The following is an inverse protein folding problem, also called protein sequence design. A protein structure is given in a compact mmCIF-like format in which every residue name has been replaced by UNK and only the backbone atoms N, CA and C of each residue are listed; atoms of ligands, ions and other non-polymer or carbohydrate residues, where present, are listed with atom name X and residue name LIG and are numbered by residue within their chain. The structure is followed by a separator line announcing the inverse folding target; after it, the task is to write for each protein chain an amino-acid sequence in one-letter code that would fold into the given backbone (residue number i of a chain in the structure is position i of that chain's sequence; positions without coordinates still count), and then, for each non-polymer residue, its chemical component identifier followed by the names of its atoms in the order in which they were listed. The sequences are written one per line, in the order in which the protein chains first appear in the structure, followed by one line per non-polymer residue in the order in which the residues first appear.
data_IF_502102128221
#
_entry.id   IF_502102128221
#
_cell.length_a   1.000
_cell.length_b   1.000
_cell.length_c   1.000
_cell.angle_alpha   90.00
_cell.angle_beta   90.00
_cell.angle_gamma   90.00
#
_symmetry.space_group_name_H-M   'P 1'
#
loop_
_entity.id
_entity.type
_entity.pdbx_description
1 polymer ?
#
# COMPACT_ATOMS: atom_id res chain seq x y z
N UNK A 1 -13.47 19.26 5.72
CA UNK A 1 -14.86 18.98 7.19
C UNK A 1 -15.10 20.19 7.16
N UNK A 2 -16.24 20.45 6.79
CA UNK A 2 -17.32 21.62 6.68
C UNK A 2 -18.12 21.24 7.94
N UNK A 3 -18.26 22.34 9.20
CA UNK A 3 -19.07 22.09 10.29
C UNK A 3 -18.67 21.50 11.29
N UNK A 4 -17.21 21.01 11.72
CA UNK A 4 -16.79 20.35 13.13
C UNK A 4 -16.34 21.46 14.16
N UNK A 5 -17.07 21.26 15.18
CA UNK A 5 -16.31 22.58 16.26
C UNK A 5 -14.92 22.32 16.22
N UNK A 6 -14.10 23.56 16.63
CA UNK A 6 -12.92 23.64 16.72
C UNK A 6 -12.24 22.50 17.89
N UNK A 7 -12.95 22.52 18.66
CA UNK A 7 -12.47 21.29 19.47
C UNK A 7 -12.04 20.02 18.74
N UNK A 8 -13.13 19.30 17.80
CA UNK A 8 -12.77 17.98 17.31
C UNK A 8 -11.74 18.45 16.59
N UNK A 9 -12.12 19.22 15.82
CA UNK A 9 -10.79 19.33 14.90
C UNK A 9 -8.96 19.57 15.42
N UNK A 10 -9.46 20.06 16.64
CA UNK A 10 -7.66 19.91 17.26
C UNK A 10 -7.57 18.52 17.93
N UNK A 11 -8.48 17.44 18.03
CA UNK A 11 -8.59 16.48 18.71
C UNK A 11 -8.14 15.01 17.50
N UNK A 12 -9.13 15.67 16.40
CA UNK A 12 -8.86 14.93 15.72
C UNK A 12 -7.18 14.90 14.64
N UNK A 13 -6.67 16.78 14.86
CA UNK A 13 -5.28 16.60 14.38
C UNK A 13 -4.26 16.07 15.18
N UNK A 14 -4.51 16.14 16.32
CA UNK A 14 -3.35 15.66 17.64
C UNK A 14 -3.33 14.22 17.50
N UNK A 15 -4.44 13.45 17.28
CA UNK A 15 -4.46 12.15 16.83
C UNK A 15 -3.60 11.56 15.52
N UNK A 16 -3.45 12.57 14.36
CA UNK A 16 -3.02 12.19 13.30
C UNK A 16 -1.58 12.51 14.02
N UNK A 17 -0.80 13.57 14.74
CA UNK A 17 0.28 13.95 14.63
C UNK A 17 0.82 12.23 15.89
N UNK A 18 0.45 12.24 16.83
CA UNK A 18 0.49 11.17 17.19
C UNK A 18 1.01 9.58 16.70
N UNK A 19 -0.26 9.90 15.33
CA UNK A 19 -0.02 8.33 14.58
C UNK A 19 1.32 8.51 13.78
N UNK A 20 1.43 10.15 13.34
CA UNK A 20 2.76 9.98 12.55
C UNK A 20 4.07 9.94 13.73
N UNK A 21 3.91 10.30 14.89
CA UNK A 21 5.36 10.13 15.67
C UNK A 21 5.36 8.74 15.91
N UNK A 22 4.59 7.80 15.98
CA UNK A 22 4.56 6.19 15.61
C UNK A 22 5.24 6.00 15.24
N UNK A 23 4.82 6.36 14.00
CA UNK A 23 5.63 5.70 12.60
C UNK A 23 7.01 6.16 12.41
N UNK A 24 7.71 7.19 12.73
CA UNK A 24 8.71 7.52 13.05
C UNK A 24 9.56 6.61 14.12
N UNK A 25 8.90 6.21 15.26
CA UNK A 25 9.59 5.71 16.44
C UNK A 25 9.67 3.87 15.59
N UNK A 26 8.41 3.44 15.41
CA UNK A 26 8.69 2.45 14.29
C UNK A 26 9.97 2.11 13.44
N UNK A 27 10.19 3.26 12.82
CA UNK A 27 11.19 2.95 11.40
C UNK A 27 12.19 2.44 11.66
N UNK A 28 12.67 1.32 10.92
CA UNK A 28 14.02 1.06 11.36
C UNK A 28 15.28 1.83 9.97
N UNK A 29 16.50 1.78 10.44
CA UNK A 29 17.12 2.39 9.27
C UNK A 29 17.67 1.35 8.26
N UNK A 30 17.98 0.01 8.54
CA UNK A 30 18.33 -1.03 7.94
C UNK A 30 17.59 -1.41 7.13
N UNK A 31 16.17 -1.70 7.24
CA UNK A 31 15.38 -2.05 6.37
C UNK A 31 14.72 -1.28 5.73
N UNK A 32 14.36 0.29 6.00
CA UNK A 32 13.72 1.39 5.45
C UNK A 32 12.71 1.30 5.02
N UNK A 33 11.83 0.95 6.20
CA UNK A 33 10.05 0.40 6.45
C UNK A 33 9.90 0.79 8.11
N UNK A 34 8.68 0.67 8.22
CA UNK A 34 8.26 1.18 9.59
C UNK A 34 7.58 -0.83 10.40
N UNK A 35 8.29 -0.69 10.75
CA UNK A 35 8.03 -2.17 11.03
C UNK A 35 6.98 -2.56 11.94
N UNK A 36 6.08 -3.54 12.71
CA UNK A 36 5.33 -3.76 13.84
C UNK A 36 6.02 -4.04 14.71
N UNK A 37 5.92 -3.50 15.98
CA UNK A 37 6.29 -4.28 17.21
C UNK A 37 5.81 -5.67 18.01
N UNK A 38 6.39 -6.66 18.51
CA UNK A 38 5.93 -8.02 19.52
C UNK A 38 6.12 -6.74 20.94
N UNK A 39 4.76 -6.20 21.54
CA UNK A 39 4.93 -5.28 22.48
C UNK A 39 4.99 -6.37 23.80
N UNK A 40 5.13 -7.84 23.34
CA UNK A 40 5.49 -9.05 25.03
C UNK A 40 7.40 -8.89 24.63
N UNK A 41 7.66 -8.74 23.40
CA UNK A 41 8.80 -9.06 23.32
C UNK A 41 9.68 -7.43 22.95
N UNK A 42 9.11 -6.11 22.86
CA UNK A 42 9.89 -5.26 22.55
C UNK A 42 10.78 -5.20 21.45
N UNK A 43 10.16 -5.98 20.28
CA UNK A 43 10.81 -6.67 19.24
C UNK A 43 10.58 -6.23 18.18
N UNK A 44 11.07 -5.42 17.10
CA UNK A 44 10.72 -5.39 15.41
C UNK A 44 9.81 -6.93 14.98
N UNK A 45 8.84 -6.73 13.77
CA UNK A 45 8.09 -7.74 13.19
C UNK A 45 8.98 -7.78 11.68
N UNK A 46 10.00 -8.42 11.37
CA UNK A 46 11.00 -8.09 10.92
C UNK A 46 10.37 -8.99 9.10
N UNK A 47 9.37 -9.20 8.42
CA UNK A 47 8.53 -9.37 7.37
C UNK A 47 8.71 -8.65 6.58
N UNK A 48 9.34 -8.35 5.40
CA UNK A 48 9.13 -6.94 4.45
C UNK A 48 7.95 -7.43 3.91
N UNK A 49 7.08 -6.94 4.56
CA UNK A 49 5.69 -6.76 4.33
C UNK A 49 4.77 -5.75 3.76
N UNK A 50 4.06 -5.65 2.88
CA UNK A 50 3.49 -4.04 2.56
C UNK A 50 2.74 -3.40 3.63
N UNK A 51 2.79 -3.37 4.85
CA UNK A 51 2.24 -2.86 6.11
C UNK A 51 3.14 -2.01 6.54
N UNK A 52 4.85 -1.90 5.68
CA UNK A 52 5.73 -1.11 6.26
C UNK A 52 5.68 -0.15 5.31
N UNK A 53 4.87 -0.34 3.88
CA UNK A 53 5.10 1.21 2.70
C UNK A 53 3.62 1.90 2.96
N UNK A 54 2.97 1.18 3.64
CA UNK A 54 1.30 1.97 4.18
C UNK A 54 1.39 3.49 4.91
N UNK A 55 2.96 3.79 5.69
CA UNK A 55 3.25 5.15 5.87
C UNK A 55 3.01 5.93 5.00
N UNK A 56 3.03 5.91 3.31
CA UNK A 56 3.01 6.86 2.69
C UNK A 56 1.73 7.21 2.68
N UNK A 57 0.92 6.60 3.45
CA UNK A 57 -0.83 7.34 3.01
C UNK A 57 -0.80 8.56 4.60
N UNK A 58 0.19 8.53 5.04
CA UNK A 58 0.34 9.24 6.84
C UNK A 58 1.32 10.80 6.90
N UNK A 59 1.79 11.06 5.54
CA UNK A 59 1.85 11.93 5.32
C UNK A 59 3.61 12.24 6.08
N UNK A 60 4.31 11.51 5.81
CA UNK A 60 5.63 11.16 6.43
C UNK A 60 6.68 12.49 6.23
N UNK A 61 7.66 12.73 6.82
CA UNK A 61 8.84 13.62 6.65
C UNK A 61 9.50 13.36 4.94
N UNK A 62 9.97 14.29 4.10
CA UNK A 62 10.41 14.01 2.95
C UNK A 62 11.71 12.67 2.87
N UNK A 63 11.90 12.80 3.77
CA UNK A 63 13.78 11.67 3.59
C UNK A 63 12.88 10.15 4.11
N UNK A 64 11.81 9.92 4.69
CA UNK A 64 11.23 8.76 5.24
C UNK A 64 10.40 8.53 3.64
N UNK A 65 9.84 9.60 3.19
CA UNK A 65 8.54 9.33 2.09
C UNK A 65 9.97 8.65 0.62
N UNK A 66 10.89 9.55 0.49
CA UNK A 66 12.06 9.11 -0.34
C UNK A 66 12.27 7.24 -0.07
N UNK A 67 12.96 6.97 1.14
CA UNK A 67 13.05 5.59 0.92
C UNK A 67 11.62 4.80 0.38
N UNK A 68 10.69 4.74 1.40
CA UNK A 68 9.35 4.43 1.26
C UNK A 68 9.04 4.34 -0.23
N UNK A 69 9.52 5.40 -1.33
CA UNK A 69 9.20 5.08 -2.84
C UNK A 69 9.58 4.43 -3.38
N UNK A 70 11.57 4.42 -3.05
CA UNK A 70 12.19 3.63 -3.85
C UNK A 70 12.34 2.56 -3.21
N UNK A 71 11.80 2.39 -2.16
CA UNK A 71 11.34 0.58 -1.66
C UNK A 71 10.11 0.14 -2.55
N UNK A 72 8.89 0.91 -2.68
CA UNK A 72 8.01 0.42 -3.37
C UNK A 72 8.53 0.30 -4.83
N UNK A 73 8.89 1.18 -5.80
CA UNK A 73 9.79 0.98 -6.71
C UNK A 73 10.98 -0.10 -6.73
N UNK A 74 11.13 -0.47 -5.99
CA UNK A 74 12.24 -1.74 -6.00
C UNK A 74 12.14 -3.36 -6.81
N UNK A 75 13.24 -3.69 -7.04
CA UNK A 75 12.69 -5.17 -7.02
C UNK A 75 12.44 -5.98 -5.64
N UNK A 76 12.17 -5.63 -4.47
CA UNK A 76 11.40 -6.36 -3.47
C UNK A 76 9.88 -6.04 -3.39
N UNK A 77 9.42 -5.19 -4.12
CA UNK A 77 7.87 -4.61 -4.23
C UNK A 77 8.00 -4.55 -5.96
N UNK A 78 7.17 -3.54 -6.27
CA UNK A 78 6.69 -3.30 -7.79
C UNK A 78 7.63 -3.58 -8.59
N UNK A 79 8.93 -2.98 -8.96
CA UNK A 79 9.60 -2.98 -9.67
C UNK A 79 10.15 -4.11 -9.82
N UNK A 80 9.97 -5.52 -9.23
CA UNK A 80 10.03 -6.65 -9.50
C UNK A 80 9.78 -7.30 -10.82
N UNK A 81 10.81 -7.38 -11.44
CA UNK A 81 10.78 -8.03 -12.96
C UNK A 81 10.09 -9.50 -13.64
N UNK A 82 9.54 -10.41 -12.57
CA UNK A 82 9.06 -11.14 -12.76
C UNK A 82 7.24 -11.22 -12.47
N UNK A 83 7.12 -9.96 -11.66
CA UNK A 83 5.23 -9.85 -11.31
C UNK A 83 4.99 -9.58 -12.68
N UNK A 84 3.37 -9.91 -13.16
CA UNK A 84 2.73 -9.93 -14.14
C UNK A 84 2.02 -8.65 -14.61
N UNK A 85 2.47 -7.81 -13.32
CA UNK A 85 1.97 -6.36 -13.28
C UNK A 85 2.87 -5.03 -12.32
N UNK A 86 3.32 -3.99 -12.54
CA UNK A 86 4.21 -3.68 -11.52
C UNK A 86 2.94 -3.36 -10.24
N UNK A 87 2.61 -4.17 -9.57
CA UNK A 87 1.77 -3.71 -8.51
C UNK A 87 2.47 -4.36 -7.38
N UNK A 88 2.57 -3.70 -5.97
CA UNK A 88 3.14 -4.79 -4.93
C UNK A 88 2.53 -6.00 -4.68
N UNK A 89 3.20 -7.02 -4.16
CA UNK A 89 2.75 -8.12 -3.06
C UNK A 89 2.42 -7.62 -2.11
N UNK A 90 1.44 -8.40 -1.08
CA UNK A 90 1.66 -8.14 0.30
C UNK A 90 3.19 -8.64 0.93
N UNK A 91 3.45 -9.23 0.87
CA UNK A 91 4.88 -9.46 1.19
C UNK A 91 5.68 -9.38 -0.14
N UNK A 92 7.21 -8.86 0.34
CA UNK A 92 8.21 -8.94 -0.84
C UNK A 92 8.65 -10.16 -1.75
N UNK A 93 8.65 -10.26 -2.57
CA UNK A 93 9.00 -11.72 -2.97
C UNK A 93 10.22 -12.47 -2.84
N UNK A 94 11.18 -11.88 -2.12
CA UNK A 94 12.39 -11.90 -1.56
C UNK A 94 12.60 -12.28 -0.05
N UNK A 95 11.40 -11.88 0.87
CA UNK A 95 11.17 -12.33 1.85
C UNK A 95 11.21 -13.88 2.05
N UNK A 96 11.65 -14.68 2.56
CA UNK A 96 11.31 -16.20 3.16
C UNK A 96 9.47 -16.36 4.06
N UNK A 97 9.00 -15.22 4.21
CA UNK A 97 7.91 -15.16 4.63
C UNK A 97 6.61 -15.54 3.36
N UNK A 98 7.29 -14.82 2.02
CA UNK A 98 6.44 -15.13 1.09
C UNK A 98 5.72 -16.43 0.50
N UNK A 99 4.52 -16.09 0.44
CA UNK A 99 3.78 -17.14 0.08
C UNK A 99 2.97 -16.53 -1.12
N UNK A 100 3.09 -16.98 -2.63
CA UNK A 100 2.44 -16.58 -3.83
C UNK A 100 0.73 -16.23 -3.60
N UNK A 101 0.26 -17.47 -3.23
CA UNK A 101 -0.95 -17.95 -3.20
C UNK A 101 -1.79 -18.09 -1.78
N UNK A 102 -0.88 -17.61 -0.90
CA UNK A 102 -1.26 -17.12 0.93
C UNK A 102 -1.90 -15.84 1.26
N UNK A 103 -2.78 -15.87 0.86
CA UNK A 103 -3.73 -14.48 1.11
C UNK A 103 -2.85 -13.27 1.71
N UNK A 104 -2.50 -12.72 2.48
CA UNK A 104 -1.69 -11.95 3.15
C UNK A 104 -0.09 -12.03 3.16
N UNK A 105 0.38 -13.09 3.02
CA UNK A 105 1.27 -13.32 2.55
C UNK A 105 1.86 -13.78 1.23
N UNK A 106 1.79 -12.91 0.30
CA UNK A 106 2.11 -12.77 -1.01
C UNK A 106 1.22 -12.25 -2.43
N UNK A 107 0.39 -12.48 -2.18
CA UNK A 107 -0.66 -12.02 -3.30
C UNK A 107 -1.09 -10.50 -3.37
N UNK A 108 -0.93 -9.86 -4.64
CA UNK A 108 -1.30 -8.63 -4.75
C UNK A 108 -2.63 -8.16 -4.57
N UNK A 109 -3.27 -7.58 -4.00
CA UNK A 109 -4.33 -6.79 -3.53
C UNK A 109 -4.84 -5.36 -3.92
N UNK A 110 -5.93 -5.25 -4.71
CA UNK A 110 -6.68 -4.23 -5.29
C UNK A 110 -6.88 -3.08 -4.68
N UNK A 111 -7.44 -3.20 -3.33
CA UNK A 111 -7.72 -2.51 -1.90
C UNK A 111 -6.60 -2.00 -1.21
N UNK A 112 -5.63 -2.67 -1.41
CA UNK A 112 -3.40 -2.36 -1.09
C UNK A 112 -3.02 -1.23 -2.07
N UNK A 113 -3.38 -1.75 -3.58
CA UNK A 113 -3.53 -0.65 -4.31
C UNK A 113 -4.11 0.54 -4.57
N UNK A 114 -5.37 0.52 -4.38
CA UNK A 114 -6.03 2.12 -4.03
C UNK A 114 -5.32 2.62 -2.96
N UNK A 115 -4.91 2.03 -2.02
CA UNK A 115 -4.85 2.73 -0.67
C UNK A 115 -3.26 3.48 -0.48
N UNK A 116 -2.45 2.73 -1.58
CA UNK A 116 -1.12 3.04 -1.98
C UNK A 116 -1.34 4.20 -2.94
N UNK A 117 -2.33 4.09 -4.13
CA UNK A 117 -2.28 5.10 -4.77
C UNK A 117 -2.65 6.65 -4.55
N UNK A 118 -4.06 6.64 -3.42
CA UNK A 118 -4.38 7.50 -2.59
C UNK A 118 -2.98 8.60 -1.66
N UNK A 119 -2.14 7.55 -1.23
CA UNK A 119 -0.72 8.11 -0.95
C UNK A 119 -0.05 8.84 -1.69
N UNK A 120 0.31 8.32 -2.48
CA UNK A 120 1.14 8.55 -3.42
C UNK A 120 0.39 10.08 -4.18
N UNK A 121 -1.28 10.25 -4.41
CA UNK A 121 -1.53 11.85 -4.55
C UNK A 121 -1.85 12.88 -3.93
N UNK A 122 -1.74 11.90 -2.55
CA UNK A 122 -1.82 13.51 -1.70
C UNK A 122 -0.46 13.48 -1.32
N UNK A 123 0.99 13.05 -1.09
CA UNK A 123 1.96 13.01 -1.64
C UNK A 123 2.73 13.82 -2.74
N UNK A 124 1.90 14.28 -3.53
CA UNK A 124 2.29 14.81 -4.68
C UNK A 124 3.24 13.82 -6.15
N UNK A 125 2.71 12.92 -6.14
CA UNK A 125 3.31 11.78 -6.81
C UNK A 125 2.58 11.26 -8.04
N UNK A 126 2.01 12.22 -8.60
CA UNK A 126 1.03 11.92 -9.62
C UNK A 126 1.15 11.00 -10.28
N UNK A 127 2.47 10.92 -10.87
CA UNK A 127 2.69 10.30 -11.69
C UNK A 127 3.09 8.59 -11.44
N UNK A 128 3.55 8.86 -10.72
CA UNK A 128 3.57 6.97 -10.02
C UNK A 128 1.93 6.82 -9.69
N UNK A 129 1.31 7.28 -8.94
CA UNK A 129 -0.02 6.66 -8.78
C UNK A 129 -1.15 6.70 -10.05
N UNK A 130 -0.62 7.36 -11.60
CA UNK A 130 -0.97 6.83 -12.57
C UNK A 130 -0.94 5.62 -12.72
N UNK A 131 0.83 5.57 -13.14
CA UNK A 131 1.16 4.31 -13.56
C UNK A 131 0.54 2.80 -12.71
N UNK A 132 0.61 3.11 -11.25
CA UNK A 132 -0.41 2.07 -10.23
C UNK A 132 -1.76 1.60 -10.71
N UNK A 133 -2.11 3.46 -10.96
CA UNK A 133 -3.89 2.61 -11.26
C UNK A 133 -3.93 2.20 -12.37
N UNK A 134 -2.98 2.56 -13.74
CA UNK A 134 -3.03 2.05 -14.82
C UNK A 134 -2.78 0.31 -14.66
N UNK A 135 -2.02 0.11 -14.06
CA UNK A 135 -1.27 -1.68 -13.96
C UNK A 135 -2.75 -2.03 -12.77
N UNK A 136 -3.19 -1.62 -12.14
CA UNK A 136 -4.54 -2.27 -11.40
C UNK A 136 -5.50 -2.54 -11.94
N UNK A 137 -6.11 -1.31 -12.85
CA UNK A 137 -7.01 -1.56 -14.01
C UNK A 137 -6.66 -2.61 -15.10
N UNK A 138 -5.17 -2.95 -15.66
CA UNK A 138 -4.82 -4.03 -16.19
C UNK A 138 -5.32 -4.98 -15.48
N UNK A 139 -5.25 -5.22 -14.49
CA UNK A 139 -5.07 -6.45 -13.34
C UNK A 139 -6.92 -6.64 -13.95
N UNK A 140 -7.29 -5.78 -12.96
CA UNK A 140 -9.31 -6.01 -13.30
C UNK A 140 -9.60 -6.60 -14.38
N UNK A 141 -9.48 -5.40 -15.66
CA UNK A 141 -9.70 -6.34 -16.55
C UNK A 141 -9.00 -7.35 -17.39
N UNK A 142 -8.26 -8.24 -16.87
CA UNK A 142 -7.91 -9.73 -17.25
C UNK A 142 -8.37 -10.34 -16.03
N UNK A 143 -8.60 -10.06 -15.02
CA UNK A 143 -8.73 -11.76 -13.92
C UNK A 143 -10.31 -10.93 -13.29
N UNK A 144 -10.96 -9.95 -13.60
CA UNK A 144 -11.82 -9.59 -13.08
C UNK A 144 -12.01 -8.99 -11.83
N UNK A 145 -13.25 -9.05 -10.88
CA UNK A 145 -12.92 -8.24 -9.54
C UNK A 145 -12.88 -9.22 -8.29
N UNK A 146 -11.85 -10.06 -8.35
CA UNK A 146 -11.19 -11.11 -7.29
C UNK A 146 -10.50 -9.99 -6.04
N UNK A 147 -10.57 -11.23 -4.82
CA UNK A 147 -10.27 -10.46 -3.99
C UNK A 147 -8.75 -10.04 -3.46
N UNK A 148 -7.82 -10.89 -4.47
CA UNK A 148 -6.62 -10.87 -4.30
C UNK A 148 -6.13 -11.53 -6.02
N UNK A 149 -4.70 -11.40 -6.17
CA UNK A 149 -4.07 -11.68 -7.30
C UNK A 149 -2.87 -12.72 -7.20
N UNK A 150 -2.72 -13.83 -7.44
CA UNK A 150 -1.48 -14.64 -7.78
C UNK A 150 -0.26 -13.66 -8.61
N UNK A 151 0.55 -12.98 -7.64
CA UNK A 151 1.54 -12.30 -8.24
C UNK A 151 2.83 -12.39 -9.90
N UNK A 152 2.75 -13.06 -10.18
CA UNK A 152 3.39 -13.69 -11.23
C UNK A 152 2.72 -14.04 -12.11
N UNK A 153 1.75 -14.93 -11.91
CA UNK A 153 0.45 -15.53 -13.08
C UNK A 153 -0.47 -14.67 -13.22
N UNK A 154 -0.65 -13.47 -12.25
CA UNK A 154 -2.12 -12.71 -12.36
C UNK A 154 -3.34 -13.83 -12.62
N UNK A 155 -3.29 -14.79 -12.00
CA UNK A 155 -4.53 -15.51 -11.47
C UNK A 155 -4.96 -15.02 -10.34
N UNK A 156 -6.57 -15.13 -10.81
CA UNK A 156 -7.60 -14.01 -9.20
C UNK A 156 -7.46 -15.73 -8.42
N UNK A 157 -7.54 -14.79 -7.02
CA UNK A 157 -7.40 -15.71 -6.36
C UNK A 157 -9.06 -15.29 -4.74
N UNK A 158 -9.06 -15.82 -3.97
CA UNK A 158 -10.13 -15.48 -3.43
C UNK A 158 -11.51 -15.66 -3.54
N UNK A 159 -12.42 -14.67 -3.50
CA UNK A 159 -13.44 -14.09 -3.58
C UNK A 159 -13.73 -13.65 -5.50
N UNK A 160 -14.54 -14.47 -6.00
CA UNK A 160 -14.54 -13.89 -7.45
C UNK A 160 -14.99 -12.29 -7.85
N UNK A 161 -16.30 -12.09 -6.87
CA UNK A 161 -17.44 -10.44 -7.48
C UNK A 161 -16.92 -9.97 -5.67
N UNK A 162 -15.65 -9.68 -5.42
CA UNK A 162 -15.44 -9.17 -3.77
C UNK A 162 -16.01 -7.55 -4.11
N UNK A 163 -16.40 -7.08 -3.05
CA UNK A 163 -17.15 -5.64 -3.06
C UNK A 163 -16.60 -4.52 -2.97
N UNK A 164 -15.43 -5.03 -2.41
CA UNK A 164 -14.22 -3.52 -2.15
C UNK A 164 -13.59 -3.29 -3.49
N UNK A 165 -13.35 -4.77 -4.20
CA UNK A 165 -12.53 -4.46 -5.40
C UNK A 165 -13.41 -3.86 -6.56
N UNK A 166 -14.52 -4.08 -6.53
CA UNK A 166 -15.92 -3.52 -7.47
C UNK A 166 -15.58 -1.83 -7.18
N UNK A 167 -15.75 -1.50 -5.66
CA UNK A 167 -16.04 0.13 -5.14
C UNK A 167 -14.66 0.46 -5.76
N UNK A 168 -13.03 -0.02 -5.31
CA UNK A 168 -12.19 0.88 -5.81
C UNK A 168 -11.78 1.08 -7.50
N UNK A 169 -12.65 -0.33 -8.36
CA UNK A 169 -12.33 0.07 -9.60
C UNK A 169 -13.22 1.31 -9.93
N UNK A 170 -14.54 1.24 -9.30
CA UNK A 170 -15.51 2.26 -9.65
C UNK A 170 -14.31 3.99 -9.57
N UNK A 171 -13.82 3.85 -8.17
CA UNK A 171 -13.22 5.19 -7.95
C UNK A 171 -12.37 5.39 -8.76
N UNK A 172 -11.17 4.61 -9.28
CA UNK A 172 -10.16 4.85 -10.41
C UNK A 172 -10.71 4.52 -11.57
N UNK A 173 -12.03 4.58 -12.06
CA UNK A 173 -12.77 4.78 -13.41
C UNK A 173 -13.29 6.23 -13.15
N UNK A 174 -13.51 6.33 -12.35
CA UNK A 174 -14.30 8.24 -11.80
C UNK A 174 -13.14 9.28 -11.87
N UNK A 175 -11.88 8.62 -11.31
CA UNK A 175 -11.27 9.78 -11.34
C UNK A 175 -9.67 10.05 -12.09
N UNK A 176 -10.44 9.82 -13.75
CA UNK A 176 -9.16 9.83 -14.75
C UNK A 176 -8.38 10.79 -15.00
N UNK A 177 -9.25 11.99 -14.04
CA UNK A 177 -8.57 13.46 -14.28
C UNK A 177 -8.21 13.87 -12.95
N UNK A 178 -7.38 14.25 -13.01
CA UNK A 178 -7.16 15.15 -11.21
C UNK A 178 -8.26 16.38 -11.82
N UNK A 179 -8.77 17.08 -10.18
CA UNK A 179 -9.42 18.11 -10.47
C UNK A 179 -8.56 18.91 -9.08
#
# INVERSE_FOLDING_TARGET
MVGAPRRELSEINAWGDLGRAGLERVWDEADRLCHGVDERRGTALRARSIGGLLPLLAVLGPHHRAELLAELDSGRFAGNSSLRWALPPTVSPVDPAFASRNYWRGPSWPIINWLLWIGLHRSGFGGRATRLRSEALSQLEAGGLAEYFEPFTGAPLGARNQSWTAAVAIDWLERATPG
#
